data_IF_485230894349
#
_entry.id   IF_485230894349
#
_cell.length_a   1.000
_cell.length_b   1.000
_cell.length_c   1.000
_cell.angle_alpha   90.00
_cell.angle_beta   90.00
_cell.angle_gamma   90.00
#
_symmetry.space_group_name_H-M   'P 1'
#
loop_
_entity.id
_entity.type
_entity.pdbx_description
1 polymer ?
#
# COMPACT_ATOMS: atom_id res chain seq x y z
N UNK A 1 3.66 -2.42 0.02
CA UNK A 1 5.05 -2.68 0.10
C UNK A 1 4.67 -4.00 -0.60
N UNK A 2 5.26 -3.55 -2.48
CA UNK A 2 4.98 -4.63 -3.38
C UNK A 2 6.29 -5.79 -3.85
N UNK A 3 5.88 -7.29 -3.76
CA UNK A 3 7.05 -7.73 -3.91
C UNK A 3 6.86 -8.64 -5.30
N UNK A 4 7.92 -9.63 -5.60
CA UNK A 4 7.57 -10.69 -6.88
C UNK A 4 6.43 -11.33 -6.83
N UNK A 5 5.41 -11.76 -7.89
CA UNK A 5 4.34 -12.65 -8.31
C UNK A 5 4.78 -13.71 -7.14
N UNK A 6 4.29 -14.54 -6.31
CA UNK A 6 4.62 -15.96 -5.53
C UNK A 6 5.45 -16.31 -5.25
N UNK A 7 6.41 -14.97 -3.92
CA UNK A 7 6.68 -14.76 -2.72
C UNK A 7 5.86 -15.69 -1.62
N UNK A 8 6.71 -16.40 -0.82
CA UNK A 8 6.34 -16.90 0.12
C UNK A 8 5.71 -16.50 0.74
N UNK A 9 4.47 -16.95 1.67
CA UNK A 9 3.75 -16.35 3.08
C UNK A 9 4.59 -15.83 3.96
N UNK A 10 5.79 -16.60 4.53
CA UNK A 10 6.45 -15.92 5.60
C UNK A 10 7.28 -15.24 5.38
N UNK A 11 7.77 -14.91 3.93
CA UNK A 11 8.31 -13.83 3.49
C UNK A 11 7.80 -12.46 3.57
N UNK A 12 6.18 -12.47 3.05
CA UNK A 12 5.40 -11.36 2.75
C UNK A 12 5.16 -11.19 4.50
N UNK A 13 4.63 -12.29 5.41
CA UNK A 13 4.46 -11.56 6.60
C UNK A 13 6.03 -11.05 7.38
N UNK A 14 6.72 -11.71 7.37
CA UNK A 14 8.13 -11.01 8.29
C UNK A 14 8.79 -9.30 7.46
N UNK A 15 8.18 -9.68 6.10
CA UNK A 15 8.45 -7.96 5.36
C UNK A 15 7.18 -7.16 6.18
N UNK A 16 5.96 -7.81 6.30
CA UNK A 16 5.25 -6.61 6.94
C UNK A 16 5.05 -6.77 8.56
N UNK A 17 5.67 -7.48 9.35
CA UNK A 17 6.17 -6.99 10.48
C UNK A 17 7.27 -6.43 10.82
N UNK A 18 8.57 -6.41 9.97
CA UNK A 18 9.22 -5.39 9.95
C UNK A 18 8.43 -3.82 9.92
N UNK A 19 8.21 -3.44 8.71
CA UNK A 19 7.44 -2.47 8.44
C UNK A 19 6.67 -1.60 9.44
N UNK A 20 5.28 -2.66 10.09
CA UNK A 20 4.80 -2.19 11.55
C UNK A 20 6.03 -1.74 12.70
N UNK A 21 6.54 -2.67 13.10
CA UNK A 21 7.48 -2.55 13.84
C UNK A 21 7.90 -0.89 13.67
N UNK A 22 8.86 -0.53 12.35
CA UNK A 22 9.30 0.48 12.03
C UNK A 22 8.54 1.53 12.35
N UNK A 23 7.37 1.59 12.18
CA UNK A 23 6.43 2.73 12.13
C UNK A 23 5.25 2.86 13.73
N UNK A 24 5.66 1.81 14.78
CA UNK A 24 5.71 2.20 16.08
C UNK A 24 7.16 2.74 16.73
N UNK A 25 8.48 3.21 15.99
CA UNK A 25 9.07 4.63 16.44
C UNK A 25 8.76 5.65 16.17
N UNK A 26 8.88 6.40 17.16
CA UNK A 26 8.18 7.30 17.41
C UNK A 26 8.64 8.68 16.13
N UNK A 27 9.92 8.37 15.85
CA UNK A 27 11.06 10.07 15.00
C UNK A 27 10.54 9.25 13.84
N UNK A 28 10.16 7.71 13.28
CA UNK A 28 9.17 7.27 12.00
C UNK A 28 7.92 7.99 11.94
N UNK A 29 7.26 7.67 12.74
CA UNK A 29 5.64 8.09 13.03
C UNK A 29 6.00 9.68 12.79
N UNK A 30 6.53 10.33 13.43
CA UNK A 30 6.34 12.06 13.24
C UNK A 30 6.91 12.66 12.06
N UNK A 31 8.38 12.07 11.45
CA UNK A 31 8.32 12.16 10.16
C UNK A 31 7.33 12.05 9.07
N UNK A 32 6.83 11.29 9.34
CA UNK A 32 5.68 11.00 8.38
C UNK A 32 4.33 11.99 8.39
N UNK A 33 4.06 11.86 9.33
CA UNK A 33 2.70 12.76 10.30
C UNK A 33 2.84 14.15 9.32
N UNK A 34 4.41 14.36 9.79
CA UNK A 34 5.17 15.85 9.21
C UNK A 34 4.71 16.32 8.11
N UNK A 35 4.60 15.27 7.24
CA UNK A 35 4.30 15.65 5.83
C UNK A 35 2.41 15.08 5.35
N UNK A 36 1.72 15.69 6.30
CA UNK A 36 0.65 15.13 6.22
C UNK A 36 0.29 14.69 5.84
N UNK A 37 1.00 12.89 6.03
CA UNK A 37 0.67 11.66 5.30
C UNK A 37 -0.49 11.00 6.65
N UNK A 38 -1.36 10.12 6.10
CA UNK A 38 -2.00 9.07 7.55
C UNK A 38 -1.29 7.87 7.47
N UNK A 39 -0.65 7.38 8.58
CA UNK A 39 -0.25 5.98 8.63
C UNK A 39 -1.51 5.18 8.74
N UNK A 40 -1.35 4.04 7.67
CA UNK A 40 -2.38 3.24 7.38
C UNK A 40 -2.25 1.85 8.20
N UNK A 41 -0.82 1.67 7.80
CA UNK A 41 -0.20 0.15 8.64
C UNK A 41 -1.17 -1.31 8.43
N UNK A 42 -1.86 -0.98 7.48
CA UNK A 42 -3.07 -2.54 6.99
C UNK A 42 -2.16 -3.74 6.97
N UNK A 43 -2.94 -5.10 6.80
CA UNK A 43 -2.28 -6.13 6.40
C UNK A 43 -2.10 -6.42 4.78
N UNK A 44 -1.38 -7.06 4.76
CA UNK A 44 -0.95 -7.68 2.89
C UNK A 44 -1.98 -7.88 2.72
N UNK A 45 -3.54 -8.50 2.89
CA UNK A 45 -4.55 -8.84 2.20
C UNK A 45 -5.71 -7.28 2.13
N UNK A 46 -5.27 -6.65 3.28
CA UNK A 46 -6.29 -5.11 2.83
C UNK A 46 -5.31 -4.75 2.02
N UNK A 47 -4.23 -4.69 2.07
CA UNK A 47 -3.60 -3.61 0.94
C UNK A 47 -3.83 -4.00 -0.58
N UNK A 48 -3.56 -5.56 -0.86
CA UNK A 48 -4.32 -5.95 -1.97
C UNK A 48 -5.87 -6.45 -2.38
N UNK A 49 -6.65 -6.02 -1.39
CA UNK A 49 -7.69 -5.52 -0.98
C UNK A 49 -8.32 -3.87 -1.86
N UNK A 50 -7.37 -3.53 -1.62
CA UNK A 50 -7.37 -2.21 -1.07
C UNK A 50 -7.33 -1.26 -3.24
N UNK A 51 -5.89 -1.92 -3.35
CA UNK A 51 -5.36 -1.95 -4.52
C UNK A 51 -6.48 -2.22 -5.82
N UNK A 52 -6.92 -3.74 -5.65
CA UNK A 52 -7.96 -4.19 -6.42
C UNK A 52 -8.98 -2.99 -6.49
N UNK A 53 -10.00 -2.52 -5.52
CA UNK A 53 -10.85 -1.50 -5.24
C UNK A 53 -10.49 -0.57 -6.28
N UNK A 54 -9.38 0.64 -5.83
CA UNK A 54 -9.00 1.54 -6.37
C UNK A 54 -8.76 1.24 -8.19
N UNK A 55 -8.23 0.30 -8.26
CA UNK A 55 -7.92 0.06 -9.74
C UNK A 55 -9.50 0.29 -10.90
N UNK A 56 -10.29 -0.81 -10.12
CA UNK A 56 -11.49 -0.58 -10.06
C UNK A 56 -12.32 0.87 -10.51
N UNK A 57 -11.88 1.54 -10.40
CA UNK A 57 -12.45 2.80 -10.02
C UNK A 57 -11.81 3.80 -10.96
N UNK A 58 -10.62 3.71 -10.60
CA UNK A 58 -9.28 4.52 -12.01
C UNK A 58 -9.52 3.96 -13.26
N UNK A 59 -9.56 2.54 -13.12
CA UNK A 59 -10.06 2.47 -14.60
C UNK A 59 -11.40 2.62 -15.13
N UNK A 60 -12.51 2.46 -14.57
CA UNK A 60 -13.47 3.02 -14.84
C UNK A 60 -13.53 4.64 -15.36
N UNK A 61 -12.88 5.63 -14.47
CA UNK A 61 -12.49 6.71 -14.95
C UNK A 61 -11.62 6.79 -16.56
N UNK A 62 -10.73 6.58 -16.95
CA UNK A 62 -10.17 5.94 -17.80
C UNK A 62 -10.98 5.36 -19.25
N UNK A 63 -11.77 4.55 -18.87
CA UNK A 63 -12.55 4.33 -19.66
C UNK A 63 -13.44 5.19 -20.29
N UNK A 64 -14.44 5.70 -19.40
CA UNK A 64 -15.30 6.59 -19.39
C UNK A 64 -15.08 8.01 -20.25
N UNK A 65 -14.01 8.44 -19.32
CA UNK A 65 -13.36 9.66 -20.18
C UNK A 65 -12.39 9.58 -21.28
N UNK A 66 -11.88 8.36 -21.66
CA UNK A 66 -11.27 7.80 -22.88
C UNK A 66 -9.75 8.24 -22.75
N UNK A 67 -9.02 8.53 -21.77
CA UNK A 67 -7.82 8.98 -21.36
C UNK A 67 -7.00 8.18 -21.54
N UNK A 68 -5.77 8.27 -22.20
CA UNK A 68 -4.42 7.46 -22.74
C UNK A 68 -3.63 8.23 -22.37
N UNK A 69 -2.56 7.40 -21.74
CA UNK A 69 -0.82 7.54 -21.63
C UNK A 69 -0.08 7.54 -22.98
N UNK A 70 0.48 8.57 -23.82
CA UNK A 70 1.24 8.51 -24.80
C UNK A 70 2.38 7.81 -24.67
#
# INVERSE_FOLDING_TARGET
>A
IYGPKGLPREVVDKINAGVRKALEDPAVRKRIEDTGSLIVANTPEQFAAQMKAEFDVYKKVVETQKLRLD
#
